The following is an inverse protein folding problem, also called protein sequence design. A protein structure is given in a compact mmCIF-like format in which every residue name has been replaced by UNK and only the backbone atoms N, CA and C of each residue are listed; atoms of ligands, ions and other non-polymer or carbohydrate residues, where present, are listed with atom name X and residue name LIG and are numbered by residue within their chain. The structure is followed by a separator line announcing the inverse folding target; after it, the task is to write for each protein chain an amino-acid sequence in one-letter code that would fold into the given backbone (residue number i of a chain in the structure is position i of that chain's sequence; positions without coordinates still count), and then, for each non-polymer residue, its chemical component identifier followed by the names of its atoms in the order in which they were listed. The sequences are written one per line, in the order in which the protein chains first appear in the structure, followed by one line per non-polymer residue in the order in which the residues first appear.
data_IF_968438809690
#
_entry.id   IF_968438809690
#
_cell.length_a   1.000
_cell.length_b   1.000
_cell.length_c   1.000
_cell.angle_alpha   90.00
_cell.angle_beta   90.00
_cell.angle_gamma   90.00
#
_symmetry.space_group_name_H-M   'P 1'
#
loop_
_entity.id
_entity.type
_entity.pdbx_description
1 polymer ?
#
# COMPACT_ATOMS: atom_id res chain seq x y z
N UNK A 1 89.63 19.43 -44.45
CA UNK A 1 89.49 20.80 -43.61
C UNK A 1 88.74 21.41 -43.07
N UNK A 2 87.72 21.40 -42.13
CA UNK A 2 87.28 20.97 -41.17
C UNK A 2 86.17 21.82 -40.29
N UNK A 3 84.93 21.38 -39.83
CA UNK A 3 85.24 20.60 -38.23
C UNK A 3 83.90 20.34 -37.56
N UNK A 4 83.23 19.38 -37.54
CA UNK A 4 82.97 18.69 -35.91
C UNK A 4 81.47 19.62 -35.35
N UNK A 5 80.31 18.32 -35.69
CA UNK A 5 79.33 18.26 -34.86
C UNK A 5 79.02 19.27 -33.70
N UNK A 6 77.87 19.53 -33.03
CA UNK A 6 77.29 19.57 -32.26
C UNK A 6 76.41 19.22 -31.96
N UNK A 7 75.45 18.44 -31.01
CA UNK A 7 74.41 18.26 -30.84
C UNK A 7 73.24 19.21 -30.33
N UNK A 8 71.56 18.85 -30.72
CA UNK A 8 71.15 19.52 -29.59
C UNK A 8 69.87 18.82 -29.93
N UNK A 9 69.64 18.08 -28.74
CA UNK A 9 68.77 17.20 -28.34
C UNK A 9 67.56 18.28 -28.42
N UNK A 10 66.49 18.06 -28.92
CA UNK A 10 64.63 17.78 -28.24
C UNK A 10 63.24 17.12 -28.89
N UNK A 11 63.15 15.70 -28.33
CA UNK A 11 61.87 16.28 -28.03
C UNK A 11 60.77 15.78 -29.69
N UNK A 12 60.45 14.85 -30.18
CA UNK A 12 59.70 14.44 -30.75
C UNK A 12 58.04 14.66 -29.75
N UNK A 13 56.88 15.51 -30.56
CA UNK A 13 56.13 15.75 -30.02
C UNK A 13 54.83 14.68 -31.35
N UNK A 14 54.15 13.89 -30.58
CA UNK A 14 53.68 12.76 -30.74
C UNK A 14 52.05 13.70 -31.07
N UNK A 15 51.82 13.94 -31.76
CA UNK A 15 50.20 14.60 -32.46
C UNK A 15 49.07 13.85 -31.58
N UNK A 16 48.86 14.12 -30.46
CA UNK A 16 47.71 13.10 -29.96
C UNK A 16 46.10 13.81 -30.84
N UNK A 17 45.53 13.08 -31.33
CA UNK A 17 44.27 13.02 -31.88
C UNK A 17 43.35 13.06 -31.18
N UNK A 18 42.70 14.57 -30.16
CA UNK A 18 41.95 14.43 -29.74
C UNK A 18 40.83 14.26 -30.01
N UNK A 19 39.69 12.97 -30.41
CA UNK A 19 38.54 13.19 -30.74
C UNK A 19 37.75 13.13 -29.45
N UNK A 20 37.28 14.78 -29.11
CA UNK A 20 36.16 14.83 -27.98
C UNK A 20 35.03 13.61 -28.76
N UNK A 21 34.46 12.98 -27.69
CA UNK A 21 32.91 12.73 -28.01
C UNK A 21 32.29 13.50 -26.99
N UNK A 22 31.70 14.85 -27.72
CA UNK A 22 30.56 15.14 -26.83
C UNK A 22 29.57 14.20 -26.27
N UNK A 23 29.47 13.81 -25.55
CA UNK A 23 28.49 12.90 -24.76
C UNK A 23 27.58 14.19 -24.07
N UNK A 24 26.68 14.55 -25.32
CA UNK A 24 25.20 15.03 -25.02
C UNK A 24 24.56 14.11 -23.72
N UNK A 25 24.78 13.84 -22.54
CA UNK A 25 24.10 13.70 -21.56
C UNK A 25 22.69 14.67 -21.79
N UNK A 26 21.73 13.92 -22.70
CA UNK A 26 20.54 14.88 -21.89
C UNK A 26 20.60 14.46 -20.67
N UNK A 27 20.38 15.76 -20.07
CA UNK A 27 19.64 15.53 -18.48
C UNK A 27 18.29 15.23 -18.76
N UNK A 28 17.81 14.16 -18.83
CA UNK A 28 16.29 14.11 -18.84
C UNK A 28 15.62 14.51 -17.74
N UNK A 29 15.47 15.86 -17.02
CA UNK A 29 14.58 16.18 -16.17
C UNK A 29 14.00 14.81 -15.49
N UNK A 30 14.27 14.32 -14.53
CA UNK A 30 13.50 13.99 -13.83
C UNK A 30 12.44 14.63 -13.11
N UNK A 31 11.16 14.14 -13.32
CA UNK A 31 10.54 14.85 -12.32
C UNK A 31 10.46 15.24 -10.93
N UNK A 32 9.89 16.54 -10.71
CA UNK A 32 10.58 17.14 -9.62
C UNK A 32 9.76 16.38 -8.02
N UNK A 33 10.25 16.08 -7.04
CA UNK A 33 9.58 15.26 -5.95
C UNK A 33 9.13 16.44 -5.77
N UNK A 34 9.01 18.03 -5.47
CA UNK A 34 8.06 18.98 -4.94
C UNK A 34 6.69 18.77 -5.93
N UNK A 35 7.05 18.45 -7.00
CA UNK A 35 5.60 19.12 -8.11
C UNK A 35 4.88 17.10 -7.84
N UNK A 36 5.65 16.12 -7.67
CA UNK A 36 5.08 14.48 -7.17
C UNK A 36 3.54 14.80 -6.30
N UNK A 37 4.95 15.46 -4.88
CA UNK A 37 3.87 15.56 -4.04
C UNK A 37 2.96 16.43 -3.52
N UNK A 38 2.64 17.37 -4.54
CA UNK A 38 1.86 18.71 -4.48
C UNK A 38 0.58 17.49 -5.68
N UNK A 39 0.62 16.57 -6.36
CA UNK A 39 -0.01 15.63 -7.05
C UNK A 39 -0.52 14.38 -6.29
N UNK A 40 0.04 14.10 -5.18
CA UNK A 40 -0.31 13.76 -4.24
C UNK A 40 -1.52 13.73 -3.13
N UNK A 41 -2.50 12.57 -2.80
CA UNK A 41 -3.26 12.58 -1.87
C UNK A 41 -2.88 13.13 -0.90
N UNK A 42 -1.18 12.98 -0.22
CA UNK A 42 -0.61 13.57 1.02
C UNK A 42 -0.65 14.87 0.98
N UNK A 43 -0.58 16.13 -0.28
CA UNK A 43 -0.47 16.77 -0.40
C UNK A 43 -1.90 17.73 0.49
N UNK A 44 -3.36 16.68 0.95
CA UNK A 44 -4.29 17.67 1.11
C UNK A 44 -4.66 17.13 2.42
N UNK A 45 -4.62 17.99 3.46
CA UNK A 45 -5.53 17.22 4.63
C UNK A 45 -6.98 16.69 4.64
N UNK A 46 -6.87 15.45 4.91
CA UNK A 46 -8.19 14.73 5.38
C UNK A 46 -9.12 15.61 6.75
N UNK A 47 -9.90 16.84 6.62
CA UNK A 47 -10.11 17.69 7.48
C UNK A 47 -10.66 16.86 8.98
N UNK A 48 -12.00 16.28 8.27
CA UNK A 48 -12.53 15.11 9.52
C UNK A 48 -11.77 14.40 9.88
N UNK A 49 -10.41 13.73 10.12
CA UNK A 49 -9.32 13.23 10.48
C UNK A 49 -8.40 14.34 11.33
N UNK A 50 -8.22 15.07 10.61
CA UNK A 50 -6.90 16.15 10.85
C UNK A 50 -7.71 16.67 11.97
N UNK A 51 -8.80 17.63 12.59
CA UNK A 51 -8.85 17.89 13.62
C UNK A 51 -9.29 17.61 15.21
N UNK A 52 -9.04 16.11 14.76
CA UNK A 52 -9.21 14.82 15.96
C UNK A 52 -7.79 14.76 16.52
N UNK A 53 -7.62 14.95 17.94
CA UNK A 53 -6.35 14.61 17.98
C UNK A 53 -5.65 13.23 18.35
N UNK A 54 -6.52 12.54 18.80
CA UNK A 54 -6.00 11.04 18.08
C UNK A 54 -5.56 10.19 16.74
N UNK A 55 -5.98 11.19 15.87
CA UNK A 55 -6.34 11.37 14.06
C UNK A 55 -5.14 12.07 13.60
N UNK A 56 -4.91 13.58 13.88
CA UNK A 56 -3.80 14.71 14.01
C UNK A 56 -2.18 13.67 13.94
N UNK A 57 -1.88 12.87 13.67
CA UNK A 57 -0.40 12.21 14.05
C UNK A 57 -0.56 11.64 12.63
N UNK A 58 -1.57 11.45 11.85
CA UNK A 58 -1.09 10.84 10.60
C UNK A 58 -2.09 12.13 9.18
N UNK A 59 -2.55 12.76 9.99
CA UNK A 59 -3.77 13.63 8.99
C UNK A 59 -3.48 15.07 9.17
N UNK A 60 -2.56 15.43 9.49
CA UNK A 60 -1.80 16.96 9.74
C UNK A 60 -0.07 16.62 9.56
N UNK A 61 0.52 17.01 8.70
CA UNK A 61 1.90 16.93 8.90
C UNK A 61 2.66 17.41 9.59
N UNK A 62 2.19 19.09 10.22
CA UNK A 62 2.83 19.35 11.50
C UNK A 62 2.91 18.67 12.72
N UNK A 63 1.57 17.91 12.92
CA UNK A 63 1.24 17.09 13.97
C UNK A 63 2.60 16.12 14.01
N UNK A 64 2.57 15.48 12.72
CA UNK A 64 2.88 14.19 12.83
C UNK A 64 4.95 14.75 12.40
N UNK A 65 4.98 15.92 12.22
CA UNK A 65 7.10 16.47 12.14
C UNK A 65 6.48 16.93 13.39
N UNK A 66 6.34 16.85 14.67
CA UNK A 66 6.10 16.76 15.99
C UNK A 66 6.46 18.75 16.09
N UNK A 67 5.85 19.55 15.22
CA UNK A 67 5.28 20.39 15.51
C UNK A 67 4.55 21.20 16.27
N UNK A 68 3.60 20.33 16.34
CA UNK A 68 2.56 20.70 17.41
C UNK A 68 2.48 19.81 18.96
N UNK A 69 2.09 20.64 20.09
CA UNK A 69 1.60 20.16 21.08
C UNK A 69 0.93 18.66 20.98
N UNK A 70 1.02 17.68 21.60
CA UNK A 70 0.29 16.24 21.56
C UNK A 70 -1.31 16.71 22.25
N UNK A 71 -2.67 16.06 22.17
CA UNK A 71 -3.86 16.51 22.50
C UNK A 71 -4.27 17.67 21.97
N UNK A 72 -3.81 18.42 21.13
CA UNK A 72 -4.34 19.88 21.24
C UNK A 72 -5.66 19.56 19.78
N UNK A 73 -6.72 20.52 19.88
CA UNK A 73 -7.47 20.06 18.29
C UNK A 73 -6.62 21.28 17.80
N UNK A 74 -6.97 20.63 16.39
CA UNK A 74 -6.86 20.95 15.19
C UNK A 74 -7.57 22.10 14.43
N UNK A 75 -7.38 23.19 14.16
CA UNK A 75 -8.74 24.12 13.69
C UNK A 75 -8.04 24.53 12.19
N UNK A 76 -6.66 24.13 11.91
CA UNK A 76 -6.56 24.76 10.40
C UNK A 76 -5.09 24.03 9.77
N UNK A 77 -6.00 22.51 9.43
CA UNK A 77 -4.98 21.09 9.17
C UNK A 77 -4.75 21.18 8.19
N UNK A 78 -2.93 20.40 7.66
CA UNK A 78 -2.47 20.86 6.55
C UNK A 78 -1.69 19.18 6.39
N UNK A 79 -2.25 19.53 5.09
CA UNK A 79 -1.06 17.95 4.22
C UNK A 79 0.04 17.80 4.37
N UNK A 80 0.65 16.92 4.33
CA UNK A 80 1.73 16.52 4.30
C UNK A 80 2.78 17.03 3.25
N UNK A 81 3.81 17.63 4.16
CA UNK A 81 4.90 18.46 3.27
C UNK A 81 6.58 17.70 3.45
N UNK A 82 7.41 18.36 2.38
CA UNK A 82 9.01 17.84 2.67
C UNK A 82 9.53 17.10 3.99
N UNK A 83 8.99 18.60 4.60
CA UNK A 83 10.02 18.52 6.22
C UNK A 83 9.06 17.23 7.00
N UNK A 84 7.44 16.86 6.71
CA UNK A 84 6.84 15.81 7.49
C UNK A 84 7.59 14.65 7.23
N UNK A 85 7.87 14.36 6.06
CA UNK A 85 8.45 12.77 6.12
C UNK A 85 10.53 12.84 6.23
N UNK A 86 10.98 13.91 6.10
CA UNK A 86 12.17 14.03 6.07
C UNK A 86 12.90 15.72 6.95
N UNK A 87 13.91 15.31 7.71
CA UNK A 87 14.71 16.11 8.79
C UNK A 87 16.00 15.95 8.09
N UNK A 88 16.07 17.26 7.27
CA UNK A 88 17.50 16.90 6.67
C UNK A 88 18.35 17.59 7.87
N UNK A 89 18.25 17.96 8.71
CA UNK A 89 19.13 18.97 9.92
C UNK A 89 19.00 18.12 11.16
N UNK A 90 18.21 16.93 11.33
CA UNK A 90 18.17 16.33 12.61
C UNK A 90 18.29 15.06 12.56
N UNK A 91 17.47 14.15 10.57
CA UNK A 91 17.98 12.86 10.84
C UNK A 91 19.17 12.08 10.22
N UNK A 92 19.31 11.07 10.65
CA UNK A 92 20.63 10.42 10.50
C UNK A 92 20.57 9.30 9.68
N UNK A 93 18.92 9.05 9.32
CA UNK A 93 18.67 7.88 8.64
C UNK A 93 19.15 8.74 7.18
N UNK A 94 18.95 7.51 5.92
CA UNK A 94 19.25 7.46 4.57
C UNK A 94 17.94 8.91 4.33
N UNK A 95 18.35 9.91 3.06
CA UNK A 95 17.69 10.79 2.73
C UNK A 95 17.33 11.59 3.92
N UNK A 96 17.90 11.56 5.27
CA UNK A 96 16.90 12.58 5.80
C UNK A 96 15.72 11.96 6.58
N UNK A 97 15.25 10.83 6.04
CA UNK A 97 13.88 10.34 6.52
C UNK A 97 13.38 10.30 8.21
N UNK A 98 12.49 10.59 8.59
CA UNK A 98 12.16 10.55 10.10
C UNK A 98 11.99 9.39 10.70
N UNK A 99 11.71 8.42 10.14
CA UNK A 99 11.30 7.03 10.15
C UNK A 99 12.07 6.56 9.36
N UNK A 100 12.86 5.64 10.07
CA UNK A 100 13.90 4.23 9.05
C UNK A 100 14.03 3.17 10.33
N UNK A 101 14.11 2.12 9.28
CA UNK A 101 14.29 0.67 9.42
C UNK A 101 13.28 0.38 9.95
N UNK A 102 12.73 0.49 11.02
CA UNK A 102 11.48 -0.18 11.84
C UNK A 102 10.38 0.05 11.90
N UNK A 103 9.41 -0.78 11.45
CA UNK A 103 7.62 -0.23 11.86
C UNK A 103 7.49 -1.12 12.95
N UNK A 104 6.54 -0.74 13.80
CA UNK A 104 5.62 -1.71 14.93
C UNK A 104 4.36 -1.74 14.64
N UNK A 105 3.34 -2.83 14.44
CA UNK A 105 2.26 -2.76 13.84
C UNK A 105 1.56 -3.35 15.36
N UNK A 106 -0.07 -2.68 15.18
CA UNK A 106 -0.60 -2.52 16.31
C UNK A 106 -0.58 -4.15 16.93
N UNK A 107 -0.91 -5.07 16.14
CA UNK A 107 -1.04 -6.62 17.20
C UNK A 107 0.90 -6.41 17.87
N UNK A 108 1.82 -5.74 17.75
CA UNK A 108 3.03 -5.78 18.40
C UNK A 108 3.94 -6.19 17.59
N UNK A 109 3.69 -6.58 16.16
CA UNK A 109 4.47 -7.14 15.23
C UNK A 109 5.57 -6.01 14.23
N UNK A 110 7.14 -6.52 14.79
CA UNK A 110 7.97 -5.11 14.01
C UNK A 110 8.07 -5.78 12.82
N UNK A 111 8.73 -4.80 11.68
CA UNK A 111 8.55 -5.02 10.04
C UNK A 111 10.00 -4.55 10.42
N UNK A 112 10.87 -5.04 9.27
CA UNK A 112 12.21 -4.22 9.24
C UNK A 112 12.29 -4.18 7.52
N UNK A 113 11.86 -3.04 7.46
CA UNK A 113 11.79 -2.41 6.39
C UNK A 113 11.93 -1.19 5.58
N UNK A 114 13.20 -0.74 6.35
CA UNK A 114 13.71 0.48 6.02
C UNK A 114 13.22 1.86 5.46
N UNK A 115 13.14 2.16 4.08
CA UNK A 115 12.44 3.35 4.46
C UNK A 115 10.94 3.59 4.35
N UNK A 116 10.40 2.18 3.82
CA UNK A 116 8.85 1.95 4.05
C UNK A 116 8.59 1.88 5.94
N UNK A 117 9.25 2.06 6.87
CA UNK A 117 8.70 2.26 7.97
C UNK A 117 8.12 3.31 8.13
N UNK A 118 8.52 4.69 7.65
CA UNK A 118 7.71 5.46 7.54
C UNK A 118 6.14 5.73 6.84
N UNK A 119 6.24 4.50 6.13
CA UNK A 119 4.55 4.70 5.40
C UNK A 119 3.55 4.28 6.15
N UNK A 120 4.43 3.22 6.94
CA UNK A 120 3.24 1.69 7.96
C UNK A 120 3.25 2.75 9.20
N UNK A 121 4.07 3.95 9.25
CA UNK A 121 3.25 4.45 10.63
C UNK A 121 2.16 5.21 10.90
N UNK A 122 1.80 5.42 9.21
CA UNK A 122 0.44 5.74 9.25
C UNK A 122 -0.55 4.65 8.36
N UNK A 123 -0.01 4.20 7.42
CA UNK A 123 -0.88 3.10 7.09
C UNK A 123 -0.30 2.00 7.74
N UNK A 124 -1.69 1.64 8.73
CA UNK A 124 -1.66 0.32 9.80
C UNK A 124 -3.08 0.55 9.94
N UNK A 125 -3.29 -0.62 10.69
CA UNK A 125 -4.93 -0.95 11.13
C UNK A 125 -5.27 -0.33 12.33
N UNK A 126 -4.60 0.37 13.00
CA UNK A 126 -4.21 1.41 14.44
C UNK A 126 -4.50 0.31 15.48
N UNK A 127 -5.63 -0.64 15.36
CA UNK A 127 -5.75 -1.46 16.25
C UNK A 127 -5.25 -3.42 15.67
N UNK A 128 -5.87 -4.41 16.56
CA UNK A 128 -5.45 -5.52 15.94
C UNK A 128 -6.83 -6.21 16.54
N UNK A 129 -6.65 -7.26 15.87
CA UNK A 129 -8.43 -8.05 16.24
C UNK A 129 -8.12 -8.62 17.41
N UNK A 130 -6.93 -8.21 18.40
CA UNK A 130 -6.89 -8.67 19.50
C UNK A 130 -7.27 -7.69 20.89
N UNK A 131 -7.50 -6.15 19.76
CA UNK A 131 -8.28 -5.17 20.87
C UNK A 131 -9.47 -5.09 21.13
N UNK A 132 -9.92 -4.70 22.41
CA UNK A 132 -10.99 -4.79 23.39
C UNK A 132 -12.16 -4.70 22.73
N UNK A 133 -12.34 -3.77 21.83
CA UNK A 133 -13.51 -3.34 20.86
C UNK A 133 -13.51 -4.31 19.97
N UNK A 134 -12.46 -4.57 19.04
CA UNK A 134 -12.02 -5.17 17.75
C UNK A 134 -12.60 -6.37 18.58
N UNK A 135 -12.21 -7.46 19.33
CA UNK A 135 -12.74 -8.74 20.11
C UNK A 135 -14.12 -8.72 20.36
N UNK A 136 -14.86 -7.54 20.94
CA UNK A 136 -16.46 -7.82 20.89
C UNK A 136 -17.66 -7.24 19.89
N UNK A 137 -16.43 -7.33 18.86
CA UNK A 137 -17.47 -6.78 17.78
C UNK A 137 -17.94 -5.75 17.43
N UNK A 138 -17.29 -4.81 17.64
CA UNK A 138 -17.21 -3.14 18.07
C UNK A 138 -16.80 -2.41 17.22
N UNK A 139 -15.97 -2.81 16.09
CA UNK A 139 -14.97 -1.82 15.36
C UNK A 139 -15.02 -2.47 14.10
N UNK A 140 -14.54 -1.44 12.63
CA UNK A 140 -14.16 -2.23 11.73
C UNK A 140 -12.84 -1.77 11.99
N UNK A 141 -12.09 -2.73 10.77
CA UNK A 141 -11.09 -2.47 10.64
C UNK A 141 -10.43 -0.88 10.12
N UNK A 142 -9.17 -0.38 10.52
CA UNK A 142 -9.39 1.39 10.26
C UNK A 142 -8.84 1.10 8.45
N UNK A 143 -9.11 2.44 8.05
CA UNK A 143 -9.05 2.55 6.29
C UNK A 143 -8.00 2.38 6.12
N UNK A 144 -6.39 1.95 6.19
CA UNK A 144 -5.20 2.20 5.84
C UNK A 144 -4.29 0.58 6.41
N UNK A 145 -5.24 -0.82 6.48
CA UNK A 145 -4.18 -1.77 6.96
C UNK A 145 -3.27 -2.01 6.37
N UNK A 146 -2.36 -1.42 5.27
CA UNK A 146 -1.41 -1.89 4.40
C UNK A 146 -0.43 -2.63 4.50
N UNK A 147 0.02 -2.46 6.18
CA UNK A 147 1.09 -2.54 6.78
C UNK A 147 0.70 -4.07 7.52
N UNK A 148 -0.37 -4.34 7.46
CA UNK A 148 -0.87 -5.56 8.00
C UNK A 148 -0.73 -6.60 6.77
N UNK A 149 -1.88 -6.25 6.00
CA UNK A 149 -1.70 -7.12 4.75
C UNK A 149 -0.38 -7.74 4.26
N UNK A 150 0.68 -6.58 4.37
CA UNK A 150 1.60 -7.00 3.08
C UNK A 150 2.69 -7.90 4.35
N UNK A 151 2.22 -7.66 5.77
CA UNK A 151 2.77 -8.35 6.56
C UNK A 151 1.58 -10.15 7.18
N UNK A 152 0.60 -9.85 6.37
CA UNK A 152 0.20 -11.38 5.99
C UNK A 152 -0.53 -11.40 7.77
N UNK A 153 -0.67 -10.16 7.82
CA UNK A 153 -2.00 -9.95 9.92
C UNK A 153 -3.03 -9.25 9.64
N UNK A 154 -3.02 -9.38 11.04
CA UNK A 154 -4.38 -8.07 11.65
C UNK A 154 -5.69 -8.44 11.14
N UNK A 155 -6.22 -9.14 10.84
CA UNK A 155 -7.51 -10.12 10.38
C UNK A 155 -7.38 -11.13 10.90
N UNK A 156 -9.01 -12.13 11.46
CA UNK A 156 -9.19 -12.55 12.06
C UNK A 156 -8.85 -14.08 10.96
N UNK A 157 -8.33 -14.89 12.10
CA UNK A 157 -7.93 -16.48 11.17
C UNK A 157 -8.71 -17.22 11.34
N UNK A 158 -9.65 -18.28 10.65
CA UNK A 158 -10.82 -18.97 11.34
C UNK A 158 -9.52 -20.34 10.93
N UNK A 159 -10.07 -21.05 12.02
CA UNK A 159 -9.81 -22.59 11.84
C UNK A 159 -9.65 -23.80 10.99
N UNK A 160 -8.68 -24.61 10.10
CA UNK A 160 -8.81 -25.37 9.31
C UNK A 160 -8.11 -25.29 8.10
N UNK A 161 -7.98 -23.35 8.18
CA UNK A 161 -6.93 -22.99 7.24
C UNK A 161 -5.72 -22.37 7.27
N UNK A 162 -4.58 -22.42 6.27
CA UNK A 162 -3.60 -21.93 6.57
C UNK A 162 -2.93 -20.75 5.59
N UNK A 163 -2.72 -19.95 6.82
CA UNK A 163 -2.65 -18.37 6.24
C UNK A 163 -1.08 -18.55 5.64
N UNK A 164 -0.58 -17.73 4.85
CA UNK A 164 0.69 -17.63 3.90
C UNK A 164 0.97 -16.72 3.03
N UNK A 165 2.18 -16.33 2.92
CA UNK A 165 2.74 -14.84 2.70
C UNK A 165 2.91 -15.06 0.83
N UNK A 166 2.84 -13.84 0.02
CA UNK A 166 3.30 -13.69 -1.61
C UNK A 166 4.67 -13.34 -1.49
N UNK A 167 5.34 -13.48 -2.71
CA UNK A 167 6.63 -13.23 -2.80
C UNK A 167 6.47 -11.57 -2.92
N UNK A 168 5.87 -10.78 -2.60
CA UNK A 168 5.90 -9.13 -3.00
C UNK A 168 5.71 -8.81 -0.95
N UNK A 169 5.74 -9.56 -0.01
CA UNK A 169 6.10 -9.27 1.07
C UNK A 169 7.37 -9.58 1.78
N UNK A 170 7.87 -9.49 0.86
CA UNK A 170 9.98 -9.78 0.87
C UNK A 170 10.68 -9.30 0.16
N UNK A 171 9.84 -7.86 -0.28
CA UNK A 171 10.78 -7.07 -0.68
C UNK A 171 11.69 -6.14 0.10
N UNK A 172 12.36 -5.92 0.19
CA UNK A 172 13.06 -5.29 1.12
C UNK A 172 13.24 -3.66 1.60
N UNK A 173 12.92 -2.93 0.93
CA UNK A 173 12.11 -1.88 0.55
C UNK A 173 10.71 -1.58 0.75
N UNK A 174 10.20 -2.81 0.99
CA UNK A 174 8.73 -2.96 0.56
C UNK A 174 7.58 -1.69 0.19
N UNK A 175 6.75 -0.74 0.40
CA UNK A 175 5.95 0.18 -0.01
C UNK A 175 6.90 1.02 -0.87
N UNK A 176 8.10 1.44 -0.89
CA UNK A 176 8.95 2.21 -1.38
C UNK A 176 9.20 1.70 -2.84
N UNK A 177 9.59 0.42 -3.06
CA UNK A 177 10.25 -0.77 -3.79
C UNK A 177 9.33 -0.38 -4.92
N UNK A 178 7.73 -0.40 -4.77
CA UNK A 178 6.58 -0.35 -5.91
C UNK A 178 5.66 1.31 -5.91
N UNK A 179 5.28 1.57 -4.57
CA UNK A 179 4.59 3.38 -4.78
C UNK A 179 6.05 4.25 -5.30
N UNK A 180 6.88 4.10 -5.29
CA UNK A 180 8.19 5.09 -5.04
C UNK A 180 8.89 4.79 -6.32
N UNK A 181 8.31 3.83 -7.28
CA UNK A 181 8.90 3.56 -8.47
C UNK A 181 8.90 4.62 -9.58
N UNK A 182 10.00 4.62 -10.24
CA UNK A 182 10.04 5.79 -11.41
C UNK A 182 8.47 6.19 -12.06
N UNK A 183 7.92 7.33 -12.00
CA UNK A 183 7.12 7.51 -12.93
C UNK A 183 7.61 7.42 -14.51
N UNK A 184 6.54 8.00 -15.62
CA UNK A 184 6.63 8.39 -16.76
C UNK A 184 7.82 9.50 -17.14
N UNK A 185 8.09 9.68 -17.70
CA UNK A 185 9.69 10.64 -18.32
C UNK A 185 9.06 12.01 -18.46
N UNK A 186 9.18 12.84 -18.44
CA UNK A 186 9.28 14.45 -18.85
C UNK A 186 8.32 14.57 -20.21
N UNK A 187 7.15 14.59 -20.90
CA UNK A 187 7.31 14.41 -22.34
C UNK A 187 6.00 12.98 -22.61
N UNK A 188 6.13 12.39 -21.36
CA UNK A 188 5.02 11.32 -21.53
C UNK A 188 3.83 11.23 -20.44
N UNK A 189 2.77 10.97 -21.04
CA UNK A 189 1.77 10.97 -19.89
C UNK A 189 1.24 9.91 -19.30
N UNK A 190 1.12 9.95 -18.28
CA UNK A 190 0.66 11.27 -17.49
C UNK A 190 1.55 11.86 -16.50
N UNK A 191 3.02 12.49 -16.78
CA UNK A 191 3.99 12.86 -16.24
C UNK A 191 3.70 13.31 -14.92
N UNK A 192 4.20 13.30 -13.92
CA UNK A 192 4.13 13.54 -12.40
C UNK A 192 2.84 13.57 -11.79
N UNK A 193 2.28 12.59 -12.04
CA UNK A 193 0.60 11.98 -11.63
C UNK A 193 1.00 9.94 -11.36
N UNK A 194 1.98 9.93 -11.38
CA UNK A 194 2.36 8.26 -11.62
C UNK A 194 4.14 8.42 -11.08
N UNK A 195 3.79 7.44 -9.47
CA UNK A 195 5.14 6.72 -9.42
C UNK A 195 5.58 7.88 -8.37
N UNK A 196 7.05 8.07 -8.19
CA UNK A 196 7.76 8.70 -6.92
C UNK A 196 7.36 9.54 -6.22
N UNK A 197 7.17 10.68 -5.75
CA UNK A 197 6.50 11.43 -4.38
C UNK A 197 5.09 11.85 -4.63
N UNK A 198 4.54 11.29 -5.66
CA UNK A 198 2.74 10.65 -5.48
C UNK A 198 2.68 9.60 -5.14
N UNK A 199 3.14 8.76 -4.66
CA UNK A 199 2.98 7.29 -4.27
C UNK A 199 1.97 6.79 -4.71
N UNK A 200 1.71 6.79 -6.09
CA UNK A 200 0.28 6.77 -7.11
C UNK A 200 0.83 5.38 -7.76
N UNK A 201 0.03 4.15 -7.65
CA UNK A 201 0.43 3.16 -8.99
C UNK A 201 -0.13 3.28 -10.51
N UNK A 202 -1.42 4.06 -10.07
CA UNK A 202 -2.58 4.41 -11.35
C UNK A 202 -2.87 5.55 -11.35
N UNK A 203 -3.05 6.11 -12.60
CA UNK A 203 -3.68 7.29 -12.89
C UNK A 203 -4.46 7.01 -14.63
N UNK A 204 -6.03 7.67 -14.28
CA UNK A 204 -6.72 7.53 -15.52
C UNK A 204 -6.60 6.71 -16.60
N UNK A 205 -6.14 5.60 -15.85
CA UNK A 205 -6.09 3.93 -16.69
C UNK A 205 -5.06 3.70 -17.08
N UNK A 206 -3.71 4.51 -16.72
CA UNK A 206 -2.31 3.83 -16.78
C UNK A 206 -1.85 3.60 -15.55
N UNK A 207 -1.44 2.43 -16.01
CA UNK A 207 -0.33 2.03 -14.77
C UNK A 207 0.94 1.29 -14.59
N UNK A 208 1.86 1.82 -13.34
CA UNK A 208 3.03 2.24 -13.11
C UNK A 208 3.71 0.70 -13.17
N UNK A 209 4.36 -0.25 -13.89
CA UNK A 209 4.84 -1.14 -14.04
C UNK A 209 6.53 -1.31 -13.67
N UNK A 210 6.82 -0.49 -13.95
CA UNK A 210 8.23 0.26 -13.64
C UNK A 210 8.86 -0.87 -12.13
N UNK A 211 8.27 -0.72 -11.26
CA UNK A 211 8.61 -1.65 -10.09
C UNK A 211 8.32 -3.04 -10.73
N UNK A 212 7.41 -3.71 -11.25
CA UNK A 212 7.59 -5.12 -11.81
C UNK A 212 8.46 -5.96 -12.70
N UNK A 213 9.21 -5.10 -13.58
CA UNK A 213 9.54 -5.46 -14.62
C UNK A 213 10.45 -6.40 -14.22
N UNK A 214 11.37 -6.44 -13.25
CA UNK A 214 12.87 -7.09 -13.05
C UNK A 214 11.97 -8.57 -12.36
N UNK A 215 10.86 -9.13 -11.73
CA UNK A 215 10.03 -10.32 -11.88
C UNK A 215 9.34 -10.81 -12.70
N UNK A 216 8.82 -9.76 -13.27
CA UNK A 216 7.47 -10.00 -13.90
C UNK A 216 7.60 -9.20 -15.44
N UNK A 217 8.56 -9.80 -16.16
CA UNK A 217 9.65 -9.29 -17.27
C UNK A 217 7.57 -8.69 -18.12
N UNK A 218 7.03 -9.52 -18.20
CA UNK A 218 5.64 -9.68 -19.46
C UNK A 218 4.74 -9.14 -18.64
N UNK A 219 4.67 -8.19 -17.66
CA UNK A 219 3.65 -7.74 -17.41
C UNK A 219 2.87 -6.58 -17.82
N UNK A 220 1.83 -6.57 -18.35
CA UNK A 220 0.95 -5.83 -18.89
C UNK A 220 0.16 -4.58 -18.28
N UNK A 221 -0.04 -5.45 -17.06
CA UNK A 221 -1.13 -5.11 -15.92
C UNK A 221 -0.79 -5.10 -14.55
N UNK A 222 -1.21 -4.58 -13.70
CA UNK A 222 -1.51 -5.23 -12.43
C UNK A 222 -1.94 -6.19 -12.69
N UNK A 223 -3.12 -6.38 -13.19
CA UNK A 223 -4.64 -7.71 -13.42
C UNK A 223 -4.14 -8.37 -14.28
N UNK A 224 -2.29 -9.04 -13.56
CA UNK A 224 -2.22 -10.32 -14.23
C UNK A 224 -2.73 -11.57 -14.13
N UNK A 225 -2.59 -12.68 -14.97
CA UNK A 225 -3.28 -13.76 -15.17
C UNK A 225 -3.08 -14.51 -13.50
N UNK A 226 -3.90 -14.54 -12.67
CA UNK A 226 -4.05 -15.58 -11.78
C UNK A 226 -3.32 -17.52 -11.95
N UNK A 227 -3.15 -17.41 -10.86
CA UNK A 227 -2.70 -19.27 -10.74
C UNK A 227 -3.76 -19.96 -10.75
N UNK A 228 -4.85 -19.63 -10.36
CA UNK A 228 -6.36 -20.94 -10.10
C UNK A 228 -7.38 -19.85 -10.11
N UNK A 229 -8.99 -20.17 -10.66
CA UNK A 229 -9.94 -19.88 -10.03
C UNK A 229 -10.35 -19.83 -9.08
N UNK A 230 -10.36 -18.75 -8.19
CA UNK A 230 -10.57 -18.60 -6.62
C UNK A 230 -11.67 -18.38 -5.81
N UNK A 231 -12.81 -17.68 -6.85
CA UNK A 231 -13.51 -17.07 -6.71
C UNK A 231 -15.00 -18.19 -6.54
N UNK A 232 -14.82 -18.99 -8.09
CA UNK A 232 -15.55 -20.23 -8.28
C UNK A 232 -16.21 -20.33 -9.53
N UNK A 233 -16.20 -18.74 -10.34
CA UNK A 233 -17.14 -18.44 -10.81
C UNK A 233 -16.66 -19.29 -12.62
N UNK A 234 -15.69 -20.01 -12.75
CA UNK A 234 -15.61 -20.83 -13.61
C UNK A 234 -14.73 -20.26 -14.76
N UNK A 235 -13.97 -18.86 -14.09
CA UNK A 235 -13.38 -17.92 -15.75
C UNK A 235 -11.60 -18.33 -14.79
N UNK A 236 -10.93 -17.93 -15.26
CA UNK A 236 -9.89 -17.77 -15.04
C UNK A 236 -9.29 -16.29 -15.78
N UNK A 237 -8.93 -15.60 -14.69
CA UNK A 237 -9.11 -13.86 -14.95
C UNK A 237 -7.78 -13.83 -14.15
N UNK A 238 -7.81 -12.13 -14.26
CA UNK A 238 -6.46 -11.61 -13.36
C UNK A 238 -6.73 -11.84 -11.69
N UNK A 239 -5.43 -11.79 -11.21
CA UNK A 239 -5.41 -11.64 -9.76
C UNK A 239 -6.04 -10.62 -9.19
N UNK A 240 -6.29 -9.63 -9.68
CA UNK A 240 -7.14 -8.51 -9.14
C UNK A 240 -8.81 -9.19 -9.25
N UNK A 241 -8.93 -9.44 -10.47
CA UNK A 241 -10.19 -9.64 -10.67
C UNK A 241 -11.06 -11.09 -9.75
N UNK A 242 -10.36 -11.89 -9.52
CA UNK A 242 -10.28 -13.22 -8.84
C UNK A 242 -10.24 -12.37 -7.49
N UNK A 243 -9.79 -11.65 -6.71
CA UNK A 243 -9.84 -11.24 -5.42
C UNK A 243 -10.88 -10.08 -5.12
N UNK A 244 -11.70 -9.44 -6.36
CA UNK A 244 -12.57 -8.68 -6.35
C UNK A 244 -13.94 -9.27 -6.42
N UNK A 245 -13.90 -10.52 -7.27
CA UNK A 245 -15.11 -11.66 -7.25
C UNK A 245 -15.06 -12.30 -5.68
N UNK A 246 -14.25 -12.54 -5.36
CA UNK A 246 -14.27 -13.08 -3.82
C UNK A 246 -14.79 -12.10 -2.94
N UNK A 247 -13.94 -11.01 -3.15
CA UNK A 247 -14.76 -9.57 -2.29
C UNK A 247 -16.61 -9.89 -2.41
N UNK A 248 -17.00 -9.65 -3.66
CA UNK A 248 -18.34 -9.32 -3.55
C UNK A 248 -19.26 -11.30 -3.24
N UNK A 249 -18.59 -11.60 -3.80
CA UNK A 249 -19.23 -13.40 -2.87
C UNK A 249 -19.09 -13.79 -2.00
N UNK A 250 -18.46 -13.10 -0.75
CA UNK A 250 -18.17 -13.08 0.56
C UNK A 250 -19.15 -12.08 1.04
N UNK A 251 -19.25 -11.02 0.24
CA UNK A 251 -20.47 -9.74 0.81
C UNK A 251 -21.15 -9.97 1.22
N UNK A 252 -21.92 -10.95 -0.33
CA UNK A 252 -23.27 -11.15 -0.56
C UNK A 252 -23.86 -12.57 0.14
N UNK A 253 -22.80 -13.46 0.83
CA UNK A 253 -23.02 -14.51 1.46
C UNK A 253 -23.26 -13.93 3.25
N UNK A 254 -21.92 -12.98 3.70
CA UNK A 254 -22.90 -12.06 4.81
C UNK A 254 -23.83 -11.70 4.87
N UNK A 255 -24.65 -10.65 3.51
CA UNK A 255 -25.58 -10.18 3.54
C UNK A 255 -26.84 -10.98 3.55
N UNK A 256 -26.71 -12.30 2.85
CA UNK A 256 -27.72 -13.36 2.52
C UNK A 256 -27.91 -14.21 4.28
N UNK A 257 -26.97 -14.39 4.72
CA UNK A 257 -26.80 -14.71 6.07
C UNK A 257 -27.15 -14.33 7.79
N UNK A 258 -27.22 -12.62 6.99
CA UNK A 258 -28.00 -11.81 8.31
C UNK A 258 -29.58 -11.95 8.60
N UNK A 259 -29.98 -11.36 9.65
CA UNK A 259 -31.46 -11.63 10.47
C UNK A 259 -31.91 -13.05 10.32
N UNK A 260 -30.89 -13.99 10.58
CA UNK A 260 -31.37 -15.74 10.21
C UNK A 260 -31.66 -16.20 8.99
N UNK A 261 -30.91 -15.37 7.87
CA UNK A 261 -31.33 -15.76 6.43
C UNK A 261 -32.36 -15.19 6.14
N UNK A 262 -32.91 -14.23 6.68
CA UNK A 262 -33.61 -12.95 5.88
C UNK A 262 -33.20 -12.01 5.08
N UNK A 263 -31.86 -11.65 5.47
CA UNK A 263 -30.94 -11.20 4.89
C UNK A 263 -30.78 -9.62 5.54
N UNK A 264 -29.72 -9.15 5.04
CA UNK A 264 -29.54 -7.99 5.65
C UNK A 264 -28.56 -6.62 5.21
N UNK A 265 -28.08 -5.51 5.44
CA UNK A 265 -26.75 -4.81 5.09
C UNK A 265 -25.82 -5.09 6.00
N UNK A 266 -24.26 -4.53 5.42
CA UNK A 266 -23.62 -4.04 6.10
C UNK A 266 -23.29 -2.84 5.89
N UNK A 267 -22.86 -2.14 7.23
CA UNK A 267 -23.01 -0.82 7.46
C UNK A 267 -21.71 0.10 8.03
N UNK A 268 -20.78 0.63 7.86
CA UNK A 268 -19.40 1.20 8.70
C UNK A 268 -19.67 2.66 8.81
N UNK A 269 -19.72 2.85 10.10
CA UNK A 269 -20.16 4.27 10.27
C UNK A 269 -19.23 4.57 11.79
N UNK A 270 -17.96 5.51 11.64
CA UNK A 270 -17.27 6.02 12.52
C UNK A 270 -16.23 5.30 13.14
N UNK A 271 -15.59 4.20 12.15
CA UNK A 271 -15.07 3.02 13.18
C UNK A 271 -15.38 2.17 13.48
N UNK A 272 -16.77 1.69 13.39
CA UNK A 272 -17.49 0.96 14.00
C UNK A 272 -18.27 -0.18 12.71
N UNK A 273 -18.60 -1.40 12.92
CA UNK A 273 -19.58 -2.53 11.59
C UNK A 273 -20.85 -2.35 12.35
N UNK A 274 -21.68 -2.04 11.36
CA UNK A 274 -23.33 -2.38 12.19
C UNK A 274 -23.76 -3.38 11.18
N UNK A 275 -24.81 -3.68 11.53
CA UNK A 275 -25.80 -4.40 10.96
C UNK A 275 -26.63 -4.55 10.54
N UNK A 276 -27.78 -4.31 9.61
CA UNK A 276 -28.66 -3.49 9.19
C UNK A 276 -29.86 -4.73 8.74
N UNK A 277 -31.03 -4.50 8.78
CA UNK A 277 -32.16 -5.24 7.93
C UNK A 277 -32.02 -4.99 6.41
N UNK A 278 -33.11 -5.59 6.25
CA UNK A 278 -32.76 -5.20 4.61
C UNK A 278 -33.63 -4.01 4.25
N UNK A 279 -34.39 -3.24 4.87
CA UNK A 279 -34.87 -1.75 5.50
C UNK A 279 -33.15 -0.53 5.59
N UNK A 280 -32.42 -0.96 5.71
CA UNK A 280 -31.40 -0.69 5.33
C UNK A 280 -31.49 0.77 6.80
N UNK A 281 -31.98 0.83 8.09
CA UNK A 281 -32.46 1.21 8.84
C UNK A 281 -32.43 0.51 10.57
N UNK A 282 -32.91 -0.49 10.57
CA UNK A 282 -33.18 -0.93 11.54
C UNK A 282 -31.72 -1.81 12.05
N UNK A 283 -31.15 -1.56 12.88
CA UNK A 283 -29.68 -2.38 13.73
C UNK A 283 -30.27 -3.66 14.14
N UNK A 284 -29.63 -4.42 13.56
CA UNK A 284 -29.78 -6.09 14.01
C UNK A 284 -28.88 -6.06 15.33
N UNK A 285 -29.22 -7.28 16.14
CA UNK A 285 -28.72 -7.44 17.56
C UNK A 285 -28.16 -9.04 17.62
N UNK A 286 -27.48 -9.10 18.35
CA UNK A 286 -26.99 -10.71 18.41
C UNK A 286 -26.29 -11.36 17.34
N UNK A 287 -26.07 -10.11 16.62
CA UNK A 287 -25.19 -11.14 15.16
C UNK A 287 -23.74 -12.19 15.66
N UNK A 288 -23.98 -13.06 15.09
CA UNK A 288 -22.91 -14.30 14.98
C UNK A 288 -21.75 -13.80 14.74
N UNK A 289 -20.56 -14.31 15.40
CA UNK A 289 -19.37 -14.08 15.77
C UNK A 289 -18.47 -14.28 14.57
N UNK A 290 -18.79 -15.52 14.04
CA UNK A 290 -18.63 -15.77 12.89
C UNK A 290 -18.66 -14.80 11.66
N UNK A 291 -19.85 -13.87 11.32
CA UNK A 291 -20.40 -13.00 10.51
C UNK A 291 -19.63 -11.75 10.83
N UNK A 292 -19.41 -11.17 12.21
CA UNK A 292 -18.65 -10.59 12.20
C UNK A 292 -17.20 -10.17 12.36
N UNK A 293 -16.39 -11.42 11.94
CA UNK A 293 -15.24 -11.73 11.84
C UNK A 293 -15.27 -11.62 10.49
N UNK A 294 -15.86 -12.39 10.10
CA UNK A 294 -16.16 -12.32 7.88
C UNK A 294 -16.27 -10.99 7.62
N UNK A 295 -16.93 -10.11 8.02
CA UNK A 295 -17.14 -8.70 7.59
C UNK A 295 -15.80 -7.94 8.21
N UNK A 296 -15.13 -8.26 9.35
CA UNK A 296 -13.84 -7.37 9.75
C UNK A 296 -12.89 -7.70 8.37
N UNK A 297 -12.83 -9.15 7.84
CA UNK A 297 -11.81 -9.09 6.99
C UNK A 297 -12.05 -9.05 5.71
N UNK A 298 -13.41 -9.41 5.35
CA UNK A 298 -13.88 -8.02 3.79
C UNK A 298 -13.44 -6.78 3.88
N UNK A 299 -13.70 -5.83 4.77
CA UNK A 299 -13.74 -4.51 4.95
C UNK A 299 -11.76 -4.66 4.97
N UNK A 300 -11.06 -5.58 5.70
CA UNK A 300 -9.41 -5.48 5.71
C UNK A 300 -9.06 -5.27 4.22
N UNK A 301 -9.32 -6.01 3.91
CA UNK A 301 -9.25 -6.31 2.19
C UNK A 301 -9.30 -5.33 1.40
N UNK A 302 -10.73 -5.16 1.19
CA UNK A 302 -11.24 -3.69 0.64
C UNK A 302 -10.47 -2.53 1.11
N UNK A 303 -10.16 -2.13 2.34
CA UNK A 303 -10.01 -1.12 2.60
C UNK A 303 -8.14 -1.29 2.28
N UNK A 304 -7.63 -2.20 2.68
CA UNK A 304 -5.51 -2.95 1.32
C UNK A 304 -6.13 -2.09 0.34
N UNK A 305 -6.79 -1.94 -0.38
CA UNK A 305 -7.04 -0.94 -1.59
C UNK A 305 -6.38 -1.85 -2.99
N UNK A 306 -6.07 -2.70 -3.11
CA UNK A 306 -4.61 -3.53 -3.78
C UNK A 306 -5.15 -4.48 -4.03
N UNK A 307 -6.52 -4.86 -4.29
CA UNK A 307 -6.80 -6.40 -4.71
C UNK A 307 -6.12 -7.81 -4.74
N UNK A 308 -5.35 -7.43 -3.71
CA UNK A 308 -4.57 -8.41 -3.28
C UNK A 308 -3.08 -8.68 -4.04
N UNK A 309 -2.87 -7.54 -4.96
CA UNK A 309 -1.41 -7.50 -5.14
C UNK A 309 -0.42 -7.41 -3.69
N UNK A 310 -0.54 -6.59 -3.14
CA UNK A 310 0.34 -6.66 -1.81
C UNK A 310 0.13 -8.05 -1.27
N UNK A 311 -0.39 -8.79 -1.02
CA UNK A 311 -0.68 -10.12 -0.38
C UNK A 311 -1.85 -11.63 -0.96
N UNK A 312 -1.42 -11.50 -2.30
CA UNK A 312 -2.37 -12.22 -2.90
C UNK A 312 -2.86 -13.21 -1.57
N UNK A 313 -1.84 -14.59 -1.50
CA UNK A 313 -1.94 -15.71 -0.76
C UNK A 313 -2.94 -15.39 0.71
N UNK A 314 -2.83 -14.55 1.08
CA UNK A 314 -3.35 -13.75 2.40
C UNK A 314 -4.78 -13.19 1.97
N UNK A 315 -5.03 -12.45 1.37
CA UNK A 315 -6.36 -11.72 0.82
C UNK A 315 -7.10 -12.90 0.78
N UNK A 316 -7.00 -14.06 -0.79
CA UNK A 316 -7.21 -15.37 -0.73
C UNK A 316 -7.74 -16.31 0.13
N UNK A 317 -6.78 -16.23 1.11
CA UNK A 317 -7.11 -17.21 1.77
C UNK A 317 -8.38 -16.64 3.22
N UNK A 318 -8.21 -15.47 3.34
CA UNK A 318 -8.56 -14.82 4.21
C UNK A 318 -10.37 -14.63 3.84
N UNK A 319 -10.45 -14.07 2.40
CA UNK A 319 -11.78 -14.12 1.94
C UNK A 319 -12.55 -15.80 1.77
N UNK A 320 -11.62 -16.56 1.46
CA UNK A 320 -12.13 -17.84 1.19
C UNK A 320 -12.97 -18.65 2.35
N UNK A 321 -12.13 -18.43 3.98
CA UNK A 321 -12.35 -18.99 5.01
C UNK A 321 -13.24 -18.30 5.31
N UNK A 322 -13.59 -16.56 5.28
CA UNK A 322 -14.70 -15.74 5.74
C UNK A 322 -15.84 -17.07 5.19
N UNK A 323 -15.76 -17.06 3.61
CA UNK A 323 -17.36 -17.74 2.84
C UNK A 323 -17.54 -18.90 3.49
N UNK A 324 -16.40 -19.46 4.10
CA UNK A 324 -16.86 -20.89 4.92
C UNK A 324 -17.07 -20.90 5.98
N UNK A 325 -16.86 -19.65 7.22
CA UNK A 325 -17.16 -19.42 8.46
C UNK A 325 -18.62 -18.88 7.84
N UNK A 326 -19.14 -18.23 7.17
CA UNK A 326 -20.44 -17.91 7.06
C UNK A 326 -21.40 -18.90 6.61
N UNK A 327 -21.11 -19.73 5.97
CA UNK A 327 -22.19 -20.92 5.39
C UNK A 327 -21.72 -21.94 5.56
N UNK A 328 -21.10 -22.09 6.17
CA UNK A 328 -20.41 -23.24 6.50
C UNK A 328 -20.09 -24.08 5.52
N UNK A 329 -19.54 -24.14 4.01
CA UNK A 329 -19.38 -24.57 3.02
C UNK A 329 -17.99 -24.05 2.25
N UNK A 330 -17.23 -24.26 1.72
CA UNK A 330 -16.21 -23.69 0.99
C UNK A 330 -16.66 -23.35 -0.01
N UNK A 331 -15.97 -22.00 -0.54
CA UNK A 331 -16.67 -21.51 -1.90
C UNK A 331 -16.54 -22.66 -3.15
N UNK A 332 -17.94 -22.63 -3.91
CA UNK A 332 -18.36 -23.55 -4.53
C UNK A 332 -17.37 -23.20 -6.06
N UNK A 333 -16.39 -24.66 -6.67
CA UNK A 333 -15.95 -24.54 -7.41
C UNK A 333 -14.77 -24.07 -7.20
N UNK A 334 -14.19 -23.29 -6.98
CA UNK A 334 -13.21 -22.93 -6.40
C UNK A 334 -12.03 -23.84 -6.03
N UNK A 335 -10.70 -22.88 -6.71
CA UNK A 335 -9.56 -23.65 -6.44
C UNK A 335 -8.86 -22.76 -4.89
N UNK A 336 -9.14 -23.50 -3.73
CA UNK A 336 -8.65 -23.48 -2.13
C UNK A 336 -7.51 -23.28 -2.27
N UNK A 337 -7.07 -22.18 -1.55
CA UNK A 337 -5.56 -21.63 -1.45
C UNK A 337 -5.21 -21.77 0.02
#
# INVERSE_FOLDING_TARGET
MTSLARRGLRRGGLLAVLVFVLLVVAAVAQAGPKQELANSAHSTPVESAATRAACATCHDGPTFAGERPEGVTITDPKGLSCTDCHDWSGSQAPEGLRVYGEAKLPNGLVLQNGSAALCVTCHNGRRDTGDPKTAQGLSAPHRSPQGEMLAGTGAFEFPGYRYTNSVHTTLEEGCVACHMAPGPAEGEAPFERIGGHTFTMAYEGTENLNACTDCHPLATSFNRPATADWDGDRRLEGVQDEVHGLVELVKGAIEAALDGGRGGVIHESHGAVEFLKKDGQTKLEGVPESIYKATYNLLFVENDGSLGIHNTAYAVQLLQSSYQAVTGHPVPDAAIR
#
